data_IF_612192547963
#
_entry.id   IF_612192547963
#
_cell.length_a   1.000
_cell.length_b   1.000
_cell.length_c   1.000
_cell.angle_alpha   90.00
_cell.angle_beta   90.00
_cell.angle_gamma   90.00
#
_symmetry.space_group_name_H-M   'P 1'
#
loop_
_entity.id
_entity.type
_entity.pdbx_description
1 polymer ?
#
# COMPACT_ATOMS: atom_id res chain seq x y z
N UNK A 1 0.27 47.98 10.76
CA UNK A 1 -0.24 46.97 10.76
C UNK A 1 1.03 45.53 10.81
N UNK A 2 1.49 45.61 11.94
CA UNK A 2 2.18 44.47 12.19
C UNK A 2 1.66 43.14 12.37
N UNK A 3 2.16 42.57 11.20
CA UNK A 3 2.29 41.13 10.72
C UNK A 3 2.51 40.18 12.09
N UNK A 4 1.47 39.83 13.03
CA UNK A 4 2.12 38.85 13.92
C UNK A 4 2.18 37.56 13.43
N UNK A 5 3.78 37.05 13.49
CA UNK A 5 4.27 35.94 13.27
C UNK A 5 3.61 35.02 14.47
N UNK A 6 3.27 33.90 13.78
CA UNK A 6 2.64 33.05 14.60
C UNK A 6 3.63 31.71 14.51
N UNK A 7 4.29 31.29 16.20
CA UNK A 7 5.39 30.75 15.86
C UNK A 7 5.18 28.79 15.47
N UNK A 8 5.68 28.44 14.96
CA UNK A 8 5.84 27.12 14.01
C UNK A 8 5.51 26.20 15.47
N UNK A 9 4.73 25.29 14.65
CA UNK A 9 4.04 23.97 15.66
C UNK A 9 4.61 22.70 15.90
N UNK A 10 6.15 23.12 16.20
CA UNK A 10 7.24 22.21 16.59
C UNK A 10 8.66 22.63 16.54
N UNK A 11 8.87 22.19 17.91
CA UNK A 11 10.49 22.71 18.53
C UNK A 11 10.21 23.07 20.12
N UNK A 12 10.71 22.82 20.81
CA UNK A 12 11.31 23.80 22.39
C UNK A 12 12.33 24.40 21.78
N UNK A 13 12.51 25.37 21.65
CA UNK A 13 13.32 26.52 21.34
C UNK A 13 14.08 27.25 22.20
N UNK A 14 14.79 26.53 22.91
CA UNK A 14 15.26 27.78 24.54
C UNK A 14 15.62 28.96 23.93
N UNK A 15 15.74 30.10 24.98
CA UNK A 15 15.56 31.84 24.58
C UNK A 15 17.13 31.92 23.74
N UNK A 16 17.73 31.32 24.27
CA UNK A 16 19.42 31.70 23.45
C UNK A 16 19.29 31.18 21.97
N UNK A 17 18.62 30.04 21.63
CA UNK A 17 18.77 29.57 20.26
C UNK A 17 19.69 28.45 20.26
N UNK A 18 20.63 28.34 21.02
CA UNK A 18 21.67 27.51 20.93
C UNK A 18 21.33 26.13 21.14
N UNK A 19 20.36 26.36 22.47
CA UNK A 19 20.12 24.93 22.92
C UNK A 19 18.80 24.36 23.11
N UNK A 20 17.98 23.99 22.40
CA UNK A 20 17.19 23.76 21.98
C UNK A 20 16.64 22.24 21.53
N UNK A 21 16.14 21.15 22.50
CA UNK A 21 15.68 20.18 22.36
C UNK A 21 14.69 20.10 21.03
N UNK A 22 15.28 19.46 19.79
CA UNK A 22 14.26 19.15 18.76
C UNK A 22 13.52 17.77 19.17
N UNK A 23 12.30 17.83 19.61
CA UNK A 23 11.36 16.93 20.01
C UNK A 23 10.54 16.37 18.86
N UNK A 24 10.61 15.79 17.69
CA UNK A 24 9.77 15.82 16.66
C UNK A 24 8.31 15.51 17.58
N UNK A 25 7.32 16.44 17.21
CA UNK A 25 5.73 15.93 17.15
C UNK A 25 5.28 15.20 16.29
N UNK A 26 5.23 13.73 16.54
CA UNK A 26 4.71 12.86 15.25
C UNK A 26 3.40 13.80 14.80
N UNK A 27 4.00 13.73 13.25
CA UNK A 27 2.26 14.05 12.47
C UNK A 27 1.48 12.93 11.90
N UNK A 28 0.11 12.86 12.77
CA UNK A 28 -0.55 12.20 12.76
C UNK A 28 -0.77 11.21 11.58
N UNK A 29 -0.87 12.48 10.76
CA UNK A 29 -1.67 12.82 9.20
C UNK A 29 -0.25 12.79 7.88
N UNK A 30 0.33 11.58 7.86
CA UNK A 30 1.62 11.41 7.08
C UNK A 30 0.20 11.26 5.72
N UNK A 31 -0.08 12.12 4.48
CA UNK A 31 -0.68 12.13 3.41
C UNK A 31 0.11 11.03 2.51
N UNK A 32 -0.33 9.68 2.70
CA UNK A 32 0.46 8.91 1.20
C UNK A 32 -0.09 9.91 -0.25
N UNK A 33 0.77 10.68 -0.53
CA UNK A 33 0.30 11.31 -1.88
C UNK A 33 0.80 11.23 -2.66
N UNK A 34 0.92 9.69 -3.22
CA UNK A 34 1.02 9.31 -4.62
C UNK A 34 -0.17 8.09 -5.08
N UNK A 35 -1.41 8.81 -5.54
CA UNK A 35 -2.38 7.93 -6.14
C UNK A 35 -1.69 7.70 -7.74
N UNK A 36 -1.91 6.00 -7.87
CA UNK A 36 -1.45 5.83 -8.98
C UNK A 36 -2.49 5.15 -10.18
N UNK A 37 -2.56 5.28 -11.15
CA UNK A 37 -3.71 4.79 -11.76
C UNK A 37 -3.75 3.17 -11.45
N UNK A 38 -2.95 2.77 -11.17
CA UNK A 38 -2.81 1.22 -10.64
C UNK A 38 -3.52 0.16 -10.59
N UNK A 39 -4.16 1.19 -9.39
CA UNK A 39 -5.31 0.80 -8.43
C UNK A 39 -6.52 0.55 -9.00
N UNK A 40 -7.11 1.75 -9.79
CA UNK A 40 -8.12 2.05 -10.30
C UNK A 40 -9.46 1.12 -10.01
N UNK A 41 -10.31 1.78 -9.54
CA UNK A 41 -11.86 1.22 -8.96
C UNK A 41 -11.57 0.16 -7.69
N UNK A 42 -10.73 0.08 -7.19
CA UNK A 42 -10.50 -0.81 -6.02
C UNK A 42 -10.15 0.77 -4.99
N UNK A 43 -11.20 1.01 -3.85
CA UNK A 43 -11.21 1.76 -2.82
C UNK A 43 -9.51 1.58 -2.45
N UNK A 44 -9.36 2.65 -2.20
CA UNK A 44 -7.86 3.20 -1.16
C UNK A 44 -8.46 2.76 0.50
N UNK A 45 -8.34 1.76 1.36
CA UNK A 45 -7.98 2.44 2.79
C UNK A 45 -8.50 3.87 3.13
N UNK A 46 -9.30 4.20 3.88
CA UNK A 46 -10.22 5.05 4.37
C UNK A 46 -8.60 6.03 5.28
N UNK A 47 -8.74 7.26 5.64
CA UNK A 47 -7.65 7.90 5.88
C UNK A 47 -7.83 7.10 7.65
N UNK A 48 -6.54 7.48 8.32
CA UNK A 48 -6.72 6.67 9.68
C UNK A 48 -5.19 7.23 10.44
N UNK A 49 -5.16 7.20 11.25
CA UNK A 49 -3.69 7.62 12.39
C UNK A 49 -2.81 6.61 11.94
N UNK A 50 -1.75 7.22 12.54
CA UNK A 50 -0.43 5.96 11.83
C UNK A 50 -0.41 4.80 12.81
N UNK A 51 -0.93 4.47 14.23
CA UNK A 51 -1.36 3.59 15.14
C UNK A 51 -2.32 3.28 14.70
N UNK A 52 -3.36 3.35 13.99
CA UNK A 52 -4.57 2.40 13.65
C UNK A 52 -4.01 1.50 12.22
N UNK A 53 -3.42 2.70 11.20
CA UNK A 53 -2.72 2.31 10.35
C UNK A 53 -1.82 0.85 10.28
N UNK A 54 -1.12 0.54 11.03
CA UNK A 54 0.06 0.19 11.44
C UNK A 54 -0.29 -1.85 12.15
N UNK A 55 -1.99 -1.05 13.00
CA UNK A 55 -2.53 -2.23 13.55
C UNK A 55 -3.18 -2.85 12.22
N UNK A 56 -3.60 -2.06 11.09
CA UNK A 56 -4.72 -3.18 10.01
C UNK A 56 -3.84 -3.57 9.51
N UNK A 57 -2.34 -3.14 8.94
CA UNK A 57 -1.59 -3.95 8.31
C UNK A 57 -1.23 -5.13 8.87
N UNK A 58 -0.78 -4.78 10.53
CA UNK A 58 -0.61 -6.27 10.97
C UNK A 58 -1.14 -7.46 11.35
N UNK A 59 -2.66 -7.13 11.01
CA UNK A 59 -4.15 -7.56 10.93
C UNK A 59 -4.09 -8.50 9.76
N UNK A 60 -3.46 -7.87 8.54
CA UNK A 60 -3.60 -7.85 7.71
C UNK A 60 -5.15 -7.74 6.34
N UNK A 61 -5.50 -6.73 7.15
CA UNK A 61 -6.99 -6.00 7.01
C UNK A 61 -6.46 -4.87 5.69
N UNK A 62 -5.43 -4.65 5.64
CA UNK A 62 -4.62 -3.70 4.89
C UNK A 62 -3.46 -4.25 3.93
N UNK A 63 -3.46 -4.18 2.87
CA UNK A 63 -1.83 -4.45 1.80
C UNK A 63 -1.93 -3.48 1.36
N UNK A 64 0.18 -3.39 1.19
CA UNK A 64 0.34 -2.39 0.18
C UNK A 64 0.35 -2.75 -1.57
N UNK A 65 -0.35 -2.19 -2.03
CA UNK A 65 -0.91 -2.96 -3.39
C UNK A 65 0.10 -1.61 -4.41
N UNK A 66 0.38 -2.24 -5.64
CA UNK A 66 0.92 -1.32 -6.48
C UNK A 66 -0.01 -1.49 -7.89
N UNK A 67 -1.13 -2.36 -8.09
CA UNK A 67 -1.31 -2.34 -9.50
C UNK A 67 -2.18 -3.58 -9.12
N UNK A 68 -3.16 -4.02 -10.11
CA UNK A 68 -3.69 -5.22 -10.48
C UNK A 68 -3.85 -5.09 -11.90
N UNK A 69 -4.24 -6.31 -12.50
CA UNK A 69 -4.58 -6.90 -13.87
C UNK A 69 -5.06 -7.80 -14.58
N UNK A 70 -6.33 -7.76 -15.48
CA UNK A 70 -6.84 -8.49 -15.88
C UNK A 70 -6.72 -8.93 -17.31
N UNK A 71 -6.53 -10.60 -17.26
CA UNK A 71 -5.82 -10.98 -18.63
C UNK A 71 -4.56 -11.43 -19.29
N UNK A 72 -3.93 -11.62 -17.51
CA UNK A 72 -2.60 -12.32 -18.10
C UNK A 72 -2.84 -13.92 -18.27
N UNK A 73 -2.57 -13.66 -19.30
CA UNK A 73 -2.56 -15.24 -20.06
C UNK A 73 -1.06 -15.97 -19.83
N UNK A 74 -0.33 -15.20 -18.90
CA UNK A 74 1.62 -15.53 -18.64
C UNK A 74 1.73 -15.72 -16.93
N UNK A 75 0.57 -15.29 -16.25
CA UNK A 75 0.95 -15.43 -14.47
C UNK A 75 0.49 -16.64 -14.25
N UNK A 76 0.25 -17.69 -14.85
CA UNK A 76 -0.65 -18.78 -14.04
C UNK A 76 -1.46 -19.64 -15.19
N UNK A 77 -2.08 -20.77 -14.84
CA UNK A 77 -3.20 -21.17 -16.05
C UNK A 77 -4.54 -20.77 -16.09
N UNK A 78 -5.00 -20.60 -17.41
CA UNK A 78 -6.64 -19.94 -17.56
C UNK A 78 -6.18 -18.20 -17.74
N UNK A 79 -7.29 -17.31 -17.72
CA UNK A 79 -7.33 -15.81 -17.60
C UNK A 79 -6.77 -15.60 -16.08
N UNK A 80 -5.91 -14.76 -15.58
CA UNK A 80 -5.61 -14.28 -14.69
C UNK A 80 -6.81 -12.76 -14.26
N UNK A 81 -6.52 -12.77 -12.55
CA UNK A 81 -6.25 -11.59 -12.31
C UNK A 81 -5.21 -11.54 -11.34
N UNK A 82 -4.16 -10.68 -11.81
CA UNK A 82 -3.10 -10.73 -11.33
C UNK A 82 -3.08 -9.13 -10.37
N UNK A 83 -2.59 -9.04 -9.22
CA UNK A 83 -2.17 -8.40 -8.20
C UNK A 83 -1.15 -8.07 -7.84
N UNK A 84 -0.28 -6.97 -8.15
CA UNK A 84 1.07 -6.91 -7.75
C UNK A 84 1.14 -6.25 -6.45
N UNK A 85 2.04 -6.88 -5.42
CA UNK A 85 1.85 -6.12 -4.41
C UNK A 85 2.84 -4.82 -4.53
N UNK A 86 3.20 -3.73 -3.39
CA UNK A 86 4.31 -3.29 -3.48
C UNK A 86 5.38 -3.63 -2.18
N UNK A 87 6.78 -3.57 -2.27
CA UNK A 87 7.65 -3.95 -1.20
C UNK A 87 8.25 -5.62 -1.81
N UNK A 88 9.40 -5.18 -2.04
CA UNK A 88 10.51 -6.32 -1.97
C UNK A 88 11.67 -6.14 -1.43
N UNK A 89 12.62 -6.94 -0.83
CA UNK A 89 13.86 -7.00 -0.16
C UNK A 89 14.53 -7.19 -0.98
N UNK A 90 14.24 -8.19 -2.19
CA UNK A 90 15.48 -8.31 -2.96
C UNK A 90 15.73 -7.01 -4.17
N UNK A 91 17.30 -7.09 -4.39
CA UNK A 91 17.72 -5.91 -5.26
C UNK A 91 17.94 -7.06 -6.57
N UNK A 92 17.23 -7.60 -7.38
CA UNK A 92 18.06 -8.11 -8.52
C UNK A 92 18.24 -7.21 -9.64
N UNK A 93 19.73 -7.45 -10.37
CA UNK A 93 19.95 -7.04 -11.06
C UNK A 93 19.35 -6.65 -12.48
N UNK A 94 17.88 -7.14 -12.55
CA UNK A 94 17.16 -7.57 -13.68
C UNK A 94 15.84 -7.67 -13.63
N UNK A 95 15.48 -6.80 -12.61
CA UNK A 95 14.28 -6.88 -11.82
C UNK A 95 13.51 -5.95 -13.03
N UNK A 96 12.26 -6.54 -13.27
CA UNK A 96 11.40 -6.33 -14.20
C UNK A 96 10.58 -4.74 -13.81
N UNK A 97 10.00 -4.60 -12.24
CA UNK A 97 9.47 -3.91 -11.76
C UNK A 97 9.98 -3.03 -10.85
N UNK A 98 11.09 -2.23 -11.09
CA UNK A 98 11.36 -1.52 -10.18
C UNK A 98 10.86 -0.59 -9.11
N UNK A 99 10.03 -0.33 -9.67
CA UNK A 99 8.88 0.82 -8.63
C UNK A 99 8.12 -0.27 -7.98
N UNK A 100 7.93 -1.71 -7.63
CA UNK A 100 7.49 -1.90 -6.98
C UNK A 100 8.42 -2.99 -5.44
N UNK A 101 9.72 -2.11 -5.70
CA UNK A 101 10.86 -2.51 -5.15
C UNK A 101 9.99 -1.70 -3.37
N UNK A 102 9.71 -1.04 -3.09
CA UNK A 102 9.27 0.34 -1.98
C UNK A 102 7.54 -0.18 -1.36
N UNK A 103 7.40 -0.35 -0.34
CA UNK A 103 6.21 -0.62 0.36
C UNK A 103 5.79 0.40 0.24
N UNK A 104 6.17 1.53 0.89
CA UNK A 104 5.83 3.20 1.08
C UNK A 104 4.92 3.61 -0.17
N UNK A 105 5.96 2.92 -1.42
CA UNK A 105 5.34 3.66 -2.27
C UNK A 105 3.73 3.24 -3.48
N UNK A 106 3.37 1.61 -2.85
CA UNK A 106 2.24 1.37 -2.87
C UNK A 106 1.22 2.21 -1.85
N UNK A 107 -0.46 1.61 -2.65
CA UNK A 107 -1.30 2.07 -2.24
C UNK A 107 -1.91 1.80 -1.53
N UNK A 108 -2.66 2.03 -0.01
CA UNK A 108 -3.60 0.97 0.81
C UNK A 108 -4.80 0.63 0.72
N UNK A 109 -4.61 -0.67 0.50
CA UNK A 109 -6.17 -1.79 -0.22
C UNK A 109 -6.54 -2.33 1.02
N UNK A 110 -7.79 -2.04 0.79
CA UNK A 110 -8.41 -3.25 2.06
C UNK A 110 -8.45 -4.50 1.59
N UNK A 111 -8.24 -5.73 2.18
CA UNK A 111 -8.43 -6.83 1.63
C UNK A 111 -9.74 -7.06 1.03
N UNK A 112 -11.05 -6.61 2.17
CA UNK A 112 -12.45 -6.60 1.76
C UNK A 112 -12.64 -6.16 0.66
N UNK A 113 -12.17 -4.93 -0.13
CA UNK A 113 -12.16 -4.38 -1.45
C UNK A 113 -12.01 -5.12 -2.76
N UNK A 114 -10.51 -5.70 -2.38
CA UNK A 114 -9.91 -6.76 -3.32
C UNK A 114 -10.54 -7.82 -3.16
N UNK A 115 -11.11 -8.43 -2.16
CA UNK A 115 -12.45 -9.64 -2.21
C UNK A 115 -13.36 -9.71 -3.67
N UNK A 116 -14.23 -7.99 -3.26
CA UNK A 116 -14.94 -7.35 -3.51
C UNK A 116 -14.80 -7.48 -5.29
N UNK A 117 -13.87 -7.27 -5.36
CA UNK A 117 -12.88 -7.05 -7.06
C UNK A 117 -12.60 -8.35 -7.58
N UNK A 118 -11.88 -9.14 -6.96
CA UNK A 118 -11.90 -10.80 -7.56
C UNK A 118 -13.19 -11.39 -7.75
N UNK A 119 -14.46 -11.14 -6.72
CA UNK A 119 -15.78 -12.18 -6.59
C UNK A 119 -16.64 -11.52 -8.10
N UNK A 120 -16.25 -10.66 -8.35
CA UNK A 120 -17.00 -9.75 -10.06
C UNK A 120 -16.14 -10.93 -11.26
N UNK A 121 -15.03 -11.28 -11.12
CA UNK A 121 -14.81 -11.81 -12.46
C UNK A 121 -14.55 -13.76 -12.28
N UNK A 122 -15.15 -14.20 -10.79
CA UNK A 122 -15.52 -15.59 -11.06
C UNK A 122 -16.08 -16.30 -11.83
N UNK A 123 -17.06 -16.00 -12.95
CA UNK A 123 -17.67 -16.72 -13.80
C UNK A 123 -16.21 -16.71 -14.79
N UNK A 124 -15.77 -15.85 -15.29
CA UNK A 124 -14.30 -16.05 -16.21
C UNK A 124 -13.43 -16.97 -15.43
N UNK A 125 -13.05 -16.87 -14.53
CA UNK A 125 -12.48 -17.97 -13.68
C UNK A 125 -12.52 -19.35 -13.81
N UNK A 126 -14.20 -19.18 -13.77
CA UNK A 126 -14.90 -21.04 -13.89
C UNK A 126 -14.51 -21.27 -15.73
N UNK A 127 -15.01 -19.97 -15.99
CA UNK A 127 -14.98 -21.02 -17.98
C UNK A 127 -13.65 -20.75 -18.94
N UNK A 128 -12.67 -20.55 -17.96
CA UNK A 128 -11.40 -20.34 -18.26
C UNK A 128 -10.27 -21.03 -18.01
N UNK A 129 -10.24 -21.76 -16.54
CA UNK A 129 -9.54 -22.57 -15.60
C UNK A 129 -8.98 -21.68 -15.02
N UNK A 130 -9.10 -20.25 -14.84
CA UNK A 130 -8.40 -18.90 -14.39
C UNK A 130 -8.04 -18.98 -13.05
N UNK A 131 -7.97 -17.91 -12.66
CA UNK A 131 -8.25 -17.08 -11.00
C UNK A 131 -7.33 -16.46 -10.78
N UNK A 132 -7.00 -16.32 -9.23
CA UNK A 132 -6.59 -15.01 -8.36
C UNK A 132 -4.94 -15.13 -8.30
N UNK A 133 -4.10 -14.56 -8.99
CA UNK A 133 -2.48 -13.94 -9.11
C UNK A 133 -1.82 -13.20 -8.33
N UNK A 134 -1.27 -13.47 -7.08
CA UNK A 134 -0.51 -13.03 -6.47
C UNK A 134 1.30 -12.74 -6.29
N UNK A 135 1.49 -11.05 -6.75
CA UNK A 135 2.84 -11.09 -8.08
C UNK A 135 3.13 -9.80 -7.18
N UNK A 136 3.74 -8.78 -8.05
CA UNK A 136 4.55 -7.64 -7.70
C UNK A 136 5.90 -7.48 -7.68
N UNK A 137 6.37 -6.76 -6.30
CA UNK A 137 7.27 -6.97 -5.12
C UNK A 137 7.36 -8.07 -4.82
N UNK A 138 7.87 -8.55 -3.70
CA UNK A 138 7.39 -9.71 -2.76
C UNK A 138 6.13 -9.64 -2.03
N UNK A 139 5.50 -10.88 -2.81
CA UNK A 139 3.90 -11.27 -1.92
C UNK A 139 4.17 -11.54 -0.70
N UNK A 140 5.22 -12.04 0.09
CA UNK A 140 6.14 -12.96 1.25
C UNK A 140 5.97 -11.86 2.19
N UNK A 141 6.17 -10.52 1.73
CA UNK A 141 6.71 -9.58 2.45
C UNK A 141 5.22 -9.14 2.88
N UNK A 142 4.18 -9.29 2.56
CA UNK A 142 3.12 -9.04 3.29
C UNK A 142 1.88 -10.40 3.69
N UNK A 143 2.48 -10.98 4.87
CA UNK A 143 1.75 -12.66 4.70
C UNK A 143 0.65 -12.25 5.38
N UNK A 144 0.26 -11.53 6.12
CA UNK A 144 -0.79 -11.03 6.92
C UNK A 144 -2.10 -11.17 6.24
N UNK A 145 -1.96 -10.37 5.24
CA UNK A 145 -2.86 -9.79 4.36
C UNK A 145 -2.80 -11.43 3.02
N UNK A 146 -1.44 -11.52 2.83
CA UNK A 146 -2.05 -12.67 1.83
C UNK A 146 -3.02 -13.87 2.39
N UNK A 147 -2.45 -14.01 3.91
CA UNK A 147 -3.27 -15.15 4.45
C UNK A 147 -4.78 -14.88 4.82
N UNK A 148 -5.26 -13.74 4.74
CA UNK A 148 -6.54 -13.07 4.65
C UNK A 148 -7.04 -12.95 2.89
N UNK A 149 -6.51 -13.01 2.41
CA UNK A 149 -6.81 -13.08 0.46
C UNK A 149 -7.10 -14.22 0.16
N UNK A 150 -5.98 -15.43 0.57
CA UNK A 150 -6.30 -16.50 0.16
C UNK A 150 -7.12 -17.77 0.86
N UNK A 151 -7.26 -17.40 2.05
CA UNK A 151 -8.47 -18.33 2.76
C UNK A 151 -9.93 -18.13 2.34
#
# INVERSE_FOLDING_TARGET
>A
MTATFEPPTSGVVAPDGINGEYVPVPEDAVPRVRRSAGTAGIETAPAMTHAEHVAAVRAGDIGSMHSWELVTAVDGPGTRLTVFLAGCPLRCLYCHNPDTLKMKDGEPVAVEELLARVRRYLPVFRATGGGLTVSGGEPLMQPAFLGRLLR
#
